data_IF_560981180367
#
_entry.id   IF_560981180367
#
_cell.length_a   1.000
_cell.length_b   1.000
_cell.length_c   1.000
_cell.angle_alpha   90.00
_cell.angle_beta   90.00
_cell.angle_gamma   90.00
#
_symmetry.space_group_name_H-M   'P 1'
#
loop_
_entity.id
_entity.type
_entity.pdbx_description
1 polymer ?
#
# COMPACT_ATOMS: atom_id res chain seq x y z
N UNK A 1 5.69 3.07 14.22
CA UNK A 1 4.04 3.36 14.17
C UNK A 1 4.29 4.92 14.42
N UNK A 2 4.82 5.48 15.43
CA UNK A 2 5.23 7.10 15.62
C UNK A 2 5.53 8.35 14.40
N UNK A 3 6.40 7.53 13.89
CA UNK A 3 7.11 8.17 12.25
C UNK A 3 6.20 8.52 11.42
N UNK A 4 5.15 7.69 11.16
CA UNK A 4 4.08 7.79 10.20
C UNK A 4 2.77 8.31 10.59
N UNK A 5 2.34 8.41 12.21
CA UNK A 5 1.37 9.12 12.87
C UNK A 5 2.29 10.73 12.61
N UNK A 6 2.94 10.65 12.47
CA UNK A 6 4.15 12.17 12.66
C UNK A 6 3.81 12.63 11.53
N UNK A 7 4.54 12.15 10.43
CA UNK A 7 3.96 12.56 9.03
C UNK A 7 2.60 12.75 8.62
N UNK A 8 1.68 12.04 8.75
CA UNK A 8 0.16 12.19 8.54
C UNK A 8 -0.33 13.55 9.69
N UNK A 9 0.12 14.21 10.67
CA UNK A 9 -0.44 15.27 11.69
C UNK A 9 0.46 16.39 10.93
N UNK A 10 1.53 16.30 10.28
CA UNK A 10 2.47 17.56 9.49
C UNK A 10 1.38 17.16 8.78
N UNK A 11 1.17 16.62 7.40
CA UNK A 11 0.38 16.49 6.18
C UNK A 11 -1.29 17.25 6.24
N UNK A 12 -1.84 16.76 7.58
CA UNK A 12 -2.82 17.21 8.17
C UNK A 12 -2.92 19.00 8.14
N UNK A 13 -1.90 19.34 8.91
CA UNK A 13 -1.40 20.40 9.42
C UNK A 13 -0.92 21.48 7.66
N UNK A 14 -1.11 20.98 7.13
CA UNK A 14 -0.89 21.79 5.57
C UNK A 14 1.06 22.14 5.78
N UNK A 15 1.90 21.21 6.51
CA UNK A 15 3.38 20.99 6.52
C UNK A 15 4.19 20.34 6.27
N UNK A 16 5.03 20.76 5.66
CA UNK A 16 6.06 19.75 4.98
C UNK A 16 6.37 18.54 5.56
N UNK A 17 6.75 17.49 5.27
CA UNK A 17 7.15 16.48 5.65
C UNK A 17 8.96 16.17 5.33
N UNK A 18 9.16 17.15 6.64
CA UNK A 18 10.82 17.15 6.49
C UNK A 18 11.74 16.28 7.37
N UNK A 19 12.89 16.12 7.50
CA UNK A 19 13.34 15.77 8.63
C UNK A 19 13.27 16.38 10.00
N UNK A 20 13.54 17.39 9.55
CA UNK A 20 13.84 18.29 10.74
C UNK A 20 11.71 18.44 11.34
N UNK A 21 11.13 18.98 10.77
CA UNK A 21 9.84 18.86 10.76
C UNK A 21 9.37 17.68 11.88
N UNK A 22 9.58 15.89 11.55
CA UNK A 22 9.60 15.16 12.18
C UNK A 22 10.27 14.93 13.31
N UNK A 23 11.38 14.91 13.37
CA UNK A 23 11.95 15.18 14.98
C UNK A 23 11.60 16.12 15.63
N UNK A 24 11.22 17.41 15.59
CA UNK A 24 10.39 18.09 16.48
C UNK A 24 9.16 17.88 16.41
N UNK A 25 8.60 16.91 16.10
CA UNK A 25 7.26 16.35 16.65
C UNK A 25 7.68 14.81 17.64
N UNK A 26 8.62 14.25 17.17
CA UNK A 26 8.73 12.96 17.82
C UNK A 26 9.31 13.36 19.29
N UNK A 27 10.37 14.85 19.46
CA UNK A 27 10.56 15.12 20.92
C UNK A 27 9.59 15.54 21.59
N UNK A 28 8.84 16.53 20.30
CA UNK A 28 7.40 17.18 21.47
C UNK A 28 6.66 15.96 22.10
N UNK A 29 6.66 14.70 21.10
CA UNK A 29 5.95 13.71 21.78
C UNK A 29 6.50 13.16 23.04
N UNK A 30 7.97 13.19 23.60
CA UNK A 30 8.97 12.75 24.50
C UNK A 30 9.82 11.43 24.43
N UNK A 31 9.44 11.17 22.64
CA UNK A 31 9.90 10.00 22.29
C UNK A 31 11.51 10.20 21.33
N UNK A 32 12.06 9.36 22.02
CA UNK A 32 13.15 9.11 21.19
C UNK A 32 13.15 9.30 19.80
N UNK A 33 14.13 9.91 19.30
CA UNK A 33 14.41 10.05 17.49
C UNK A 33 15.37 9.49 16.76
N UNK A 34 15.14 8.63 16.28
CA UNK A 34 15.49 7.15 15.42
C UNK A 34 15.71 7.99 14.09
N UNK A 35 17.10 8.47 13.59
CA UNK A 35 17.59 9.37 12.75
C UNK A 35 17.58 8.42 11.48
N UNK A 36 17.78 7.15 11.64
CA UNK A 36 17.56 6.10 10.03
C UNK A 36 16.23 5.80 9.86
N UNK A 37 15.16 5.75 10.83
CA UNK A 37 13.78 5.85 10.53
C UNK A 37 13.01 7.14 9.81
N UNK A 38 13.67 8.05 10.38
CA UNK A 38 13.20 9.55 9.85
C UNK A 38 13.27 9.70 8.54
N UNK A 39 14.92 9.32 7.93
CA UNK A 39 15.50 9.41 6.80
C UNK A 39 14.78 8.44 5.37
N UNK A 40 14.45 7.47 6.01
CA UNK A 40 14.01 6.72 5.69
C UNK A 40 12.30 6.87 5.07
N UNK A 41 11.88 7.36 6.05
CA UNK A 41 9.94 7.80 6.29
C UNK A 41 10.53 9.07 5.02
N UNK A 42 11.15 10.00 5.35
CA UNK A 42 11.50 11.34 3.82
C UNK A 42 11.31 10.76 3.04
N UNK A 43 12.68 9.91 2.40
CA UNK A 43 12.80 9.31 1.31
C UNK A 43 11.92 8.32 0.87
N UNK A 44 10.84 7.39 1.59
CA UNK A 44 9.52 6.66 1.19
C UNK A 44 8.37 7.75 0.63
N UNK A 45 8.74 9.34 1.21
CA UNK A 45 7.48 9.63 1.11
C UNK A 45 7.64 10.76 0.11
N UNK A 46 8.97 11.36 -0.01
CA UNK A 46 9.27 12.18 -1.36
C UNK A 46 8.84 12.32 -2.79
N UNK A 47 8.13 10.97 -3.06
CA UNK A 47 7.72 10.52 -4.15
C UNK A 47 6.28 9.86 -4.34
N UNK A 48 5.32 10.34 -2.89
CA UNK A 48 4.29 9.55 -2.72
C UNK A 48 3.59 10.74 -2.84
N UNK A 49 1.97 10.89 -3.69
CA UNK A 49 1.36 11.98 -3.18
C UNK A 49 0.40 11.57 -2.20
N UNK A 50 0.32 11.80 -0.74
CA UNK A 50 -0.39 11.91 0.63
C UNK A 50 -1.51 11.47 0.31
N UNK A 51 -2.14 12.79 -0.24
CA UNK A 51 -3.73 12.95 -0.69
C UNK A 51 -4.10 12.12 -1.33
N UNK A 52 -3.91 11.31 -2.19
CA UNK A 52 -4.01 10.22 -3.80
C UNK A 52 -4.20 9.16 -2.50
N UNK A 53 -2.73 8.88 -1.90
CA UNK A 53 -2.90 7.41 -0.97
C UNK A 53 -3.74 7.65 -0.12
N UNK A 54 -3.94 8.59 0.67
CA UNK A 54 -5.38 8.32 1.82
C UNK A 54 -7.03 8.14 1.11
N UNK A 55 -6.88 8.84 -0.25
CA UNK A 55 -8.14 8.76 -0.75
C UNK A 55 -8.18 7.18 -1.23
N UNK A 56 -7.50 6.87 -1.77
CA UNK A 56 -7.32 5.26 -2.39
C UNK A 56 -7.20 4.46 -0.78
N UNK A 57 -6.78 4.46 -0.02
CA UNK A 57 -7.15 4.03 1.62
C UNK A 57 -8.35 3.62 1.85
N UNK A 58 -8.87 4.64 1.33
CA UNK A 58 -10.53 5.16 2.10
C UNK A 58 -11.53 3.92 1.46
N UNK A 59 -10.99 4.08 -0.11
CA UNK A 59 -11.57 2.94 -1.36
C UNK A 59 -11.93 1.65 -0.80
N UNK A 60 -11.04 1.09 -0.24
CA UNK A 60 -10.28 0.07 0.37
C UNK A 60 -10.77 -0.58 1.38
N UNK A 61 -11.60 1.07 2.29
CA UNK A 61 -11.82 0.36 3.85
C UNK A 61 -13.91 0.63 3.62
N UNK A 62 -14.08 0.90 2.36
CA UNK A 62 -15.88 0.62 2.43
C UNK A 62 -15.94 -1.27 2.64
N UNK A 63 -16.71 -2.07 2.97
CA UNK A 63 -17.17 -2.79 2.62
C UNK A 63 -17.60 -2.99 1.13
N UNK A 64 -17.44 -3.43 0.55
CA UNK A 64 -17.79 -4.50 -1.07
C UNK A 64 -19.32 -4.50 -0.84
N UNK A 65 -20.11 -3.91 -0.58
CA UNK A 65 -21.76 -4.28 -0.62
C UNK A 65 -22.10 -5.20 -1.56
N UNK A 66 -21.54 -6.54 -2.06
CA UNK A 66 -22.14 -7.24 -2.79
C UNK A 66 -23.53 -6.98 -3.39
N UNK A 67 -22.96 -6.06 -4.74
CA UNK A 67 -25.15 -6.67 -5.13
C UNK A 67 -25.28 -8.19 -5.41
N UNK A 68 -26.77 -7.97 -4.28
CA UNK A 68 -26.87 -9.40 -4.48
C UNK A 68 -27.80 -9.14 -5.97
N UNK A 69 -26.97 -10.47 -6.82
CA UNK A 69 -27.00 -10.84 -8.00
C UNK A 69 -28.88 -10.58 -8.36
N UNK A 70 -29.33 -10.36 -9.65
CA UNK A 70 -30.43 -10.56 -10.39
C UNK A 70 -29.25 -11.37 -11.67
N UNK A 71 -29.78 -12.52 -11.51
CA UNK A 71 -29.21 -13.15 -12.71
C UNK A 71 -30.37 -13.36 -14.16
N UNK A 72 -29.70 -12.17 -15.05
CA UNK A 72 -30.34 -12.44 -16.38
C UNK A 72 -29.45 -12.20 -17.83
N UNK A 73 -28.95 -13.18 -18.46
CA UNK A 73 -28.21 -14.01 -19.24
C UNK A 73 -28.35 -12.46 -20.39
N UNK A 74 -26.97 -12.32 -20.90
CA UNK A 74 -26.25 -12.13 -22.26
C UNK A 74 -24.58 -12.57 -22.08
N UNK A 75 -24.67 -13.74 -22.88
CA UNK A 75 -23.65 -14.45 -23.65
C UNK A 75 -22.36 -13.46 -24.41
N UNK A 76 -21.56 -15.07 -24.36
CA UNK A 76 -20.18 -14.32 -25.72
C UNK A 76 -19.15 -13.61 -24.83
N UNK A 77 -17.91 -14.57 -24.06
CA UNK A 77 -17.16 -14.66 -24.48
C UNK A 77 -15.90 -15.69 -23.78
N UNK A 78 -15.99 -16.51 -24.12
CA UNK A 78 -15.27 -17.84 -23.25
C UNK A 78 -14.12 -17.87 -24.23
N UNK A 79 -12.56 -17.62 -23.51
CA UNK A 79 -11.25 -18.12 -23.91
C UNK A 79 -10.01 -16.77 -23.84
N UNK A 80 -9.48 -16.76 -22.69
CA UNK A 80 -8.14 -17.45 -22.51
C UNK A 80 -8.03 -17.62 -21.03
N UNK A 81 -8.55 -18.43 -20.05
CA UNK A 81 -8.51 -18.58 -18.91
C UNK A 81 -7.58 -19.76 -18.51
N UNK A 82 -7.19 -20.96 -19.76
CA UNK A 82 -6.66 -22.23 -19.59
C UNK A 82 -5.47 -21.91 -19.76
N UNK A 83 -4.67 -20.74 -20.37
CA UNK A 83 -3.37 -21.32 -20.89
C UNK A 83 -2.41 -20.65 -19.26
N UNK A 84 -2.79 -19.58 -18.48
CA UNK A 84 -2.03 -19.06 -17.19
C UNK A 84 -2.57 -20.03 -16.44
N UNK A 85 -3.26 -21.01 -15.96
CA UNK A 85 -2.75 -22.62 -15.02
C UNK A 85 -1.62 -22.93 -15.24
N UNK A 86 -1.63 -23.14 -16.66
CA UNK A 86 -0.22 -24.62 -17.51
C UNK A 86 0.77 -23.71 -17.19
N UNK A 87 1.25 -22.13 -17.08
CA UNK A 87 2.31 -21.40 -16.79
C UNK A 87 2.69 -21.30 -15.28
N UNK A 88 1.64 -21.65 -14.60
CA UNK A 88 2.12 -21.28 -12.99
C UNK A 88 2.22 -22.78 -12.85
N UNK A 89 2.34 -24.12 -13.02
CA UNK A 89 2.09 -25.32 -12.64
C UNK A 89 3.81 -25.82 -14.03
N UNK A 90 3.71 -25.19 -14.87
CA UNK A 90 5.36 -25.81 -15.35
C UNK A 90 6.37 -24.48 -14.19
N UNK A 91 6.32 -23.46 -13.93
CA UNK A 91 7.14 -22.74 -12.91
C UNK A 91 7.58 -23.43 -11.36
N UNK A 92 6.24 -23.96 -11.23
CA UNK A 92 6.34 -24.61 -10.18
C UNK A 92 7.08 -26.17 -10.21
N UNK A 93 7.10 -26.62 -11.14
CA UNK A 93 7.89 -28.09 -11.31
C UNK A 93 9.29 -27.68 -11.35
N UNK A 94 9.41 -26.71 -11.71
CA UNK A 94 10.70 -26.19 -12.21
C UNK A 94 11.95 -25.75 -11.24
N UNK A 95 11.16 -24.99 -10.03
CA UNK A 95 11.91 -24.61 -8.79
C UNK A 95 12.38 -25.81 -8.17
N UNK A 96 10.92 -26.62 -8.05
CA UNK A 96 11.29 -28.19 -7.29
C UNK A 96 12.68 -29.02 -7.80
N UNK A 97 13.05 -28.94 -9.03
CA UNK A 97 14.41 -29.66 -9.29
C UNK A 97 15.65 -28.64 -9.01
N UNK A 98 15.04 -27.54 -8.87
CA UNK A 98 16.38 -27.00 -8.27
C UNK A 98 16.81 -27.17 -6.71
N UNK A 99 16.19 -27.43 -6.37
CA UNK A 99 16.08 -27.56 -4.80
C UNK A 99 16.17 -29.42 -4.54
N UNK A 100 16.35 -30.28 -5.10
CA UNK A 100 16.44 -31.53 -4.89
C UNK A 100 18.00 -32.08 -4.83
#
# INVERSE_FOLDING_TARGET
MKYVYAALLLHSSAQPVTEENVKKVITAAGSQVEEAQVKALVAALSEVNIDEALKSASAMAAPVAAPATPTEAKKEDKKPAEEEKKKEEEALAGLGALFG
#
